data_IF_075974442207
#
_entry.id   IF_075974442207
#
_cell.length_a   1.000
_cell.length_b   1.000
_cell.length_c   1.000
_cell.angle_alpha   90.00
_cell.angle_beta   90.00
_cell.angle_gamma   90.00
#
_symmetry.space_group_name_H-M   'P 1'
#
loop_
_entity.id
_entity.type
_entity.pdbx_description
1 polymer ?
#
# COMPACT_ATOMS: atom_id res chain seq x y z
N UNK A 1 -65.92 30.64 -52.56
CA UNK A 1 -64.80 30.47 -53.00
C UNK A 1 -63.73 30.91 -51.48
N UNK A 2 -62.72 30.15 -51.91
CA UNK A 2 -61.67 30.32 -50.33
C UNK A 2 -62.44 29.78 -49.19
N UNK A 3 -61.54 29.37 -47.78
CA UNK A 3 -60.03 28.61 -47.92
C UNK A 3 -59.85 27.97 -46.47
N UNK A 4 -59.94 26.50 -46.18
CA UNK A 4 -58.91 26.34 -45.27
C UNK A 4 -59.29 26.44 -43.89
N UNK A 5 -59.48 25.05 -43.56
CA UNK A 5 -59.08 24.46 -41.70
C UNK A 5 -57.69 24.50 -41.42
N UNK A 6 -56.95 24.35 -40.30
CA UNK A 6 -57.18 24.76 -38.80
C UNK A 6 -56.50 25.52 -38.17
N UNK A 7 -56.20 25.24 -36.58
CA UNK A 7 -55.18 25.52 -35.47
C UNK A 7 -55.91 24.94 -34.06
N UNK A 8 -55.56 24.23 -33.85
CA UNK A 8 -55.64 23.72 -32.35
C UNK A 8 -54.39 24.17 -31.80
N UNK A 9 -54.49 24.90 -30.93
CA UNK A 9 -53.21 25.50 -29.75
C UNK A 9 -53.42 25.82 -28.19
N UNK A 10 -53.31 24.86 -27.94
CA UNK A 10 -51.80 24.92 -26.22
C UNK A 10 -53.17 25.10 -25.13
N UNK A 11 -53.75 24.00 -23.95
CA UNK A 11 -53.42 24.13 -22.83
C UNK A 11 -53.10 23.08 -22.15
N UNK A 12 -51.94 22.33 -22.04
CA UNK A 12 -51.29 20.73 -21.34
C UNK A 12 -50.27 21.35 -20.70
N UNK A 13 -50.32 22.02 -19.52
CA UNK A 13 -48.96 22.19 -18.61
C UNK A 13 -48.63 20.78 -18.06
N UNK A 14 -47.29 20.52 -18.90
CA UNK A 14 -46.60 19.38 -18.40
C UNK A 14 -45.69 19.71 -17.55
N UNK A 15 -46.51 19.26 -15.94
CA UNK A 15 -45.26 19.21 -15.11
C UNK A 15 -43.90 18.50 -15.50
N UNK A 16 -43.32 18.60 -15.97
CA UNK A 16 -41.77 18.35 -15.97
C UNK A 16 -41.15 17.86 -14.72
N UNK A 17 -41.77 16.89 -13.79
CA UNK A 17 -41.07 16.11 -12.54
C UNK A 17 -39.56 16.36 -13.00
N UNK A 18 -39.00 17.52 -12.92
CA UNK A 18 -37.30 17.43 -12.38
C UNK A 18 -37.14 15.81 -11.35
N UNK A 19 -36.90 14.62 -11.77
CA UNK A 19 -36.43 13.34 -11.60
C UNK A 19 -34.99 14.12 -11.59
N UNK A 20 -34.52 15.09 -10.68
CA UNK A 20 -33.04 14.60 -10.26
C UNK A 20 -32.56 12.94 -9.34
N UNK A 21 -32.79 12.50 -10.56
CA UNK A 21 -31.56 11.62 -9.35
C UNK A 21 -30.66 11.86 -8.65
N UNK A 22 -31.24 11.81 -7.67
CA UNK A 22 -29.42 11.51 -6.74
C UNK A 22 -29.21 10.29 -6.68
N UNK A 23 -28.40 10.20 -8.34
CA UNK A 23 -27.32 9.53 -7.79
C UNK A 23 -26.05 9.60 -6.84
N UNK A 24 -26.63 8.78 -5.16
CA UNK A 24 -25.41 9.08 -4.13
C UNK A 24 -24.70 8.93 -4.99
N UNK A 25 -23.73 9.78 -4.72
CA UNK A 25 -22.43 9.63 -4.77
C UNK A 25 -21.76 7.79 -3.99
N UNK A 26 -21.61 6.94 -4.90
CA UNK A 26 -21.25 5.76 -4.54
C UNK A 26 -20.27 5.75 -4.20
N UNK A 27 -19.52 5.91 -3.04
CA UNK A 27 -18.41 5.94 -2.41
C UNK A 27 -17.46 4.34 -2.79
N UNK A 28 -16.63 5.01 -3.55
CA UNK A 28 -16.14 4.15 -4.56
C UNK A 28 -15.86 2.74 -3.70
N UNK A 29 -16.30 2.07 -3.32
CA UNK A 29 -16.03 0.55 -3.04
C UNK A 29 -14.53 -0.15 -3.47
N UNK A 30 -13.62 -0.18 -2.05
CA UNK A 30 -12.11 -0.89 -2.15
C UNK A 30 -12.32 -2.11 -3.21
N UNK A 31 -11.25 -2.41 -3.75
CA UNK A 31 -11.22 -3.66 -4.39
C UNK A 31 -11.57 -5.10 -3.66
N UNK A 32 -12.31 -5.61 -4.07
CA UNK A 32 -12.84 -6.63 -3.37
C UNK A 32 -13.09 -7.97 -4.01
N UNK A 33 -13.15 -9.35 -3.54
CA UNK A 33 -14.03 -10.52 -4.19
C UNK A 33 -15.05 -10.18 -4.99
N UNK A 34 -14.98 -10.80 -5.76
CA UNK A 34 -16.27 -10.77 -6.72
C UNK A 34 -17.24 -11.20 -6.18
N UNK A 35 -18.52 -11.13 -5.85
CA UNK A 35 -19.43 -11.66 -4.83
C UNK A 35 -20.07 -12.87 -5.46
N UNK A 36 -20.53 -12.96 -7.12
CA UNK A 36 -20.64 -14.33 -7.58
C UNK A 36 -19.50 -15.53 -8.00
N UNK A 37 -18.30 -15.14 -7.93
CA UNK A 37 -17.06 -15.79 -8.11
C UNK A 37 -16.07 -15.66 -7.34
N UNK A 38 -15.95 -15.52 -6.51
CA UNK A 38 -14.27 -15.14 -5.55
C UNK A 38 -13.05 -15.93 -5.95
N UNK A 39 -13.27 -16.47 -7.30
CA UNK A 39 -12.16 -16.07 -7.67
C UNK A 39 -11.41 -15.09 -9.03
N UNK A 40 -12.39 -14.06 -8.90
CA UNK A 40 -12.06 -13.39 -9.47
C UNK A 40 -11.63 -11.85 -8.29
N UNK A 41 -11.55 -10.85 -9.06
CA UNK A 41 -11.80 -9.26 -8.00
C UNK A 41 -13.02 -8.80 -8.53
N UNK A 42 -13.61 -7.79 -7.82
CA UNK A 42 -14.12 -6.49 -8.12
C UNK A 42 -13.87 -5.16 -8.21
N UNK A 43 -13.71 -4.41 -8.89
CA UNK A 43 -13.28 -3.05 -8.68
C UNK A 43 -13.94 -1.86 -9.48
N UNK A 44 -14.41 -1.11 -9.17
CA UNK A 44 -15.47 0.17 -9.52
C UNK A 44 -16.47 -0.84 -10.04
N UNK A 45 -17.00 -1.87 -9.83
CA UNK A 45 -18.32 -2.42 -10.67
C UNK A 45 -17.82 -3.40 -11.61
N UNK A 46 -16.46 -3.76 -11.80
CA UNK A 46 -16.07 -4.41 -12.71
C UNK A 46 -15.19 -5.39 -12.48
N UNK A 47 -16.07 -6.79 -12.69
CA UNK A 47 -14.77 -7.88 -12.97
C UNK A 47 -13.52 -7.40 -13.70
N UNK A 48 -12.31 -8.03 -12.59
CA UNK A 48 -11.17 -7.67 -12.96
C UNK A 48 -9.96 -8.60 -12.37
N UNK A 49 -8.77 -8.69 -13.75
CA UNK A 49 -7.88 -9.06 -13.50
C UNK A 49 -6.90 -8.42 -13.36
N UNK A 50 -5.76 -8.21 -12.17
CA UNK A 50 -4.89 -8.01 -11.76
C UNK A 50 -3.50 -8.04 -12.27
N UNK A 51 -3.11 -7.31 -13.28
CA UNK A 51 -1.64 -7.43 -14.50
C UNK A 51 -0.86 -6.16 -14.46
N UNK A 52 0.33 -6.77 -14.34
CA UNK A 52 1.12 -5.58 -14.34
C UNK A 52 2.88 -6.09 -14.54
N UNK A 53 4.07 -5.47 -14.41
CA UNK A 53 4.98 -5.24 -14.54
C UNK A 53 5.53 -4.60 -13.23
N UNK A 54 5.96 -5.40 -11.79
CA UNK A 54 6.19 -5.25 -10.68
C UNK A 54 7.67 -4.49 -10.35
N UNK A 55 8.66 -4.23 -11.06
CA UNK A 55 10.50 -4.09 -10.47
C UNK A 55 10.03 -2.75 -9.73
N UNK A 56 9.29 -1.81 -9.93
CA UNK A 56 9.77 -0.39 -9.27
C UNK A 56 9.19 -0.39 -7.38
N UNK A 57 9.79 -1.72 -6.92
CA UNK A 57 9.36 -1.61 -5.41
C UNK A 57 9.36 -0.29 -4.72
N UNK A 58 10.34 0.19 -5.00
CA UNK A 58 11.13 1.64 -4.43
C UNK A 58 10.18 2.99 -4.50
N UNK A 59 9.14 2.64 -5.32
CA UNK A 59 8.59 4.25 -5.95
C UNK A 59 7.63 5.23 -5.05
N UNK A 60 8.22 4.57 -3.56
CA UNK A 60 7.49 5.79 -2.02
C UNK A 60 8.37 5.91 -1.99
N UNK A 61 9.75 5.55 -0.83
CA UNK A 61 10.72 5.05 -0.35
C UNK A 61 11.81 6.24 -0.98
N UNK A 62 12.01 5.68 -2.51
CA UNK A 62 12.73 6.50 -3.13
C UNK A 62 12.74 8.35 -3.47
N UNK A 63 13.60 8.90 -2.51
CA UNK A 63 12.83 10.52 -3.37
C UNK A 63 13.58 10.41 -4.41
N UNK A 64 14.20 9.66 -5.45
CA UNK A 64 14.64 10.31 -6.75
C UNK A 64 14.04 9.53 -7.63
N UNK A 65 13.02 8.43 -7.32
CA UNK A 65 12.14 8.38 -8.33
C UNK A 65 10.99 8.85 -8.41
N UNK A 66 10.94 9.17 -10.16
CA UNK A 66 9.67 9.98 -10.64
C UNK A 66 8.41 8.72 -10.67
N UNK A 67 7.46 8.82 -9.50
CA UNK A 67 6.65 7.48 -9.76
C UNK A 67 5.27 8.48 -10.64
N UNK A 68 4.79 9.13 -10.91
CA UNK A 68 4.07 9.59 -12.06
C UNK A 68 4.37 9.62 -13.16
N UNK A 69 5.67 9.44 -13.81
CA UNK A 69 6.48 8.73 -14.89
C UNK A 69 6.17 7.01 -15.37
N UNK A 70 6.30 6.94 -14.18
CA UNK A 70 6.71 5.23 -14.22
C UNK A 70 4.84 4.99 -13.58
N UNK A 71 4.08 5.47 -13.33
CA UNK A 71 2.25 5.00 -13.44
C UNK A 71 1.97 5.17 -14.70
N UNK A 72 2.41 6.38 -15.35
CA UNK A 72 2.03 6.70 -16.92
C UNK A 72 2.38 5.40 -18.09
N UNK A 73 3.63 5.00 -17.62
CA UNK A 73 4.11 4.11 -18.29
C UNK A 73 3.33 2.64 -18.16
N UNK A 74 3.05 2.23 -16.57
CA UNK A 74 1.87 1.34 -15.92
C UNK A 74 0.71 1.44 -16.90
N UNK A 75 -0.06 3.02 -17.25
CA UNK A 75 -1.18 2.71 -17.69
C UNK A 75 -1.03 2.70 -19.00
N UNK A 76 -0.20 3.03 -19.50
CA UNK A 76 0.06 3.22 -21.15
C UNK A 76 0.31 1.69 -21.49
N UNK A 77 1.07 0.89 -20.94
CA UNK A 77 0.97 -0.77 -21.43
C UNK A 77 -0.17 -1.55 -20.70
N UNK A 78 -1.50 -0.12 -20.58
CA UNK A 78 -2.49 -0.95 -20.40
C UNK A 78 -2.89 -1.87 -18.81
N UNK A 79 -1.43 -1.74 -18.30
CA UNK A 79 -1.81 -2.51 -16.84
C UNK A 79 -2.43 -2.07 -15.74
N UNK A 80 -3.08 -2.48 -14.78
CA UNK A 80 -4.03 -2.35 -13.95
C UNK A 80 -3.42 -2.25 -12.17
N UNK A 81 -2.22 -3.02 -12.37
CA UNK A 81 -1.43 -2.88 -10.98
C UNK A 81 -0.33 -2.52 -10.94
N UNK A 82 0.32 -2.12 -9.64
CA UNK A 82 1.96 -1.69 -9.54
C UNK A 82 1.72 -2.16 -7.76
N UNK A 83 3.16 -2.76 -7.58
CA UNK A 83 3.52 -3.66 -6.24
C UNK A 83 4.36 -2.64 -5.95
N UNK A 84 4.35 -1.91 -4.25
CA UNK A 84 5.48 -0.99 -3.74
C UNK A 84 5.98 -1.64 -2.42
N UNK A 85 7.22 -1.13 -1.77
CA UNK A 85 7.25 -1.81 -0.44
C UNK A 85 7.17 -0.23 0.56
N UNK A 86 6.64 -0.36 1.26
CA UNK A 86 6.62 0.64 2.67
C UNK A 86 7.57 1.70 3.28
N UNK A 87 8.68 1.00 2.63
CA UNK A 87 9.72 1.85 3.37
C UNK A 87 9.93 1.18 5.10
N UNK A 88 9.29 0.15 5.66
CA UNK A 88 9.85 -0.20 6.88
C UNK A 88 11.15 -1.62 6.21
N UNK A 89 10.98 -1.74 5.09
CA UNK A 89 12.43 -2.55 4.43
C UNK A 89 12.90 -1.50 3.55
N UNK A 90 14.04 -1.35 2.81
CA UNK A 90 15.10 -1.32 2.08
C UNK A 90 16.11 -1.82 1.50
N UNK A 91 16.93 -1.72 0.54
CA UNK A 91 17.85 -2.54 0.20
C UNK A 91 18.86 -1.00 0.43
N UNK A 92 20.15 -1.70 0.14
CA UNK A 92 21.71 -0.73 0.03
C UNK A 92 21.88 -0.75 -1.28
N UNK A 93 22.83 0.34 -1.83
CA UNK A 93 23.36 0.50 -3.11
C UNK A 93 24.43 -0.92 -3.11
N UNK A 94 23.91 -1.80 -4.55
CA UNK A 94 24.68 -2.32 -5.26
C UNK A 94 24.16 -4.38 -4.16
N UNK A 95 23.06 -4.22 -4.02
CA UNK A 95 22.10 -5.17 -3.58
C UNK A 95 21.68 -6.21 -4.92
N UNK A 96 21.49 -7.49 -4.71
CA UNK A 96 21.32 -7.69 -5.64
C UNK A 96 22.15 -7.85 -7.21
N UNK A 97 23.16 -7.09 -7.27
CA UNK A 97 23.71 -6.68 -8.86
C UNK A 97 22.48 -6.11 -9.72
N UNK A 98 21.68 -5.48 -9.27
CA UNK A 98 20.90 -4.60 -9.79
C UNK A 98 21.18 -2.92 -9.99
N UNK A 99 21.01 -2.91 -11.48
CA UNK A 99 21.67 -1.09 -11.57
C UNK A 99 20.24 -0.74 -11.26
N UNK A 100 20.52 0.74 -11.15
CA UNK A 100 19.33 1.88 -10.38
C UNK A 100 18.16 1.53 -9.69
N UNK A 101 18.60 -0.02 -8.83
CA UNK A 101 17.79 -0.82 -8.01
C UNK A 101 16.73 0.16 -7.43
N UNK A 102 15.60 0.49 -7.42
CA UNK A 102 14.50 1.49 -6.47
C UNK A 102 14.29 1.22 -5.04
N UNK A 103 14.88 0.12 -5.18
CA UNK A 103 13.96 -0.45 -3.34
C UNK A 103 15.84 -0.39 -2.72
N UNK A 104 16.71 0.10 -3.38
CA UNK A 104 17.92 0.46 -2.22
C UNK A 104 18.38 1.95 -2.88
N UNK A 105 17.57 3.30 -2.46
CA UNK A 105 17.49 4.50 -2.81
C UNK A 105 19.04 5.19 -2.28
N UNK A 106 19.37 6.06 -2.63
CA UNK A 106 20.66 7.17 -2.51
C UNK A 106 20.11 7.76 -1.77
N UNK A 107 18.74 8.49 -1.96
CA UNK A 107 18.10 9.17 -0.73
C UNK A 107 16.77 8.71 -0.59
N UNK A 108 16.86 8.01 0.45
CA UNK A 108 15.83 7.16 1.58
C UNK A 108 14.83 7.88 2.11
N UNK A 109 13.52 8.36 2.20
CA UNK A 109 12.08 8.06 2.85
C UNK A 109 11.87 7.31 3.44
N UNK A 110 11.62 7.22 5.56
CA UNK A 110 11.57 6.10 5.87
C UNK A 110 9.85 6.24 6.42
N UNK A 111 8.92 6.08 6.68
CA UNK A 111 7.88 5.91 7.40
C UNK A 111 7.97 6.72 8.71
N UNK A 112 9.24 6.80 9.54
CA UNK A 112 9.62 7.64 10.94
C UNK A 112 10.31 8.75 10.20
N UNK A 113 10.31 9.48 11.47
CA UNK A 113 10.88 10.72 11.32
C UNK A 113 12.26 10.73 11.64
N UNK A 114 13.66 11.39 11.24
CA UNK A 114 14.46 11.24 11.71
C UNK A 114 14.44 12.54 13.31
N UNK A 115 15.59 12.11 14.18
CA UNK A 115 15.72 12.70 15.11
C UNK A 115 16.86 13.63 15.28
N UNK A 116 17.15 14.48 16.03
CA UNK A 116 18.42 15.23 16.38
C UNK A 116 19.85 14.75 16.11
N UNK A 117 19.87 13.18 16.79
CA UNK A 117 21.29 13.13 17.02
C UNK A 117 21.18 12.09 16.03
N UNK A 118 23.00 12.47 15.15
CA UNK A 118 23.48 11.99 14.50
C UNK A 118 23.79 10.51 14.59
N UNK A 119 24.36 9.50 13.81
CA UNK A 119 25.09 8.34 13.75
C UNK A 119 23.83 7.30 13.34
N UNK A 120 23.08 7.87 12.36
CA UNK A 120 22.31 6.23 11.61
C UNK A 120 23.45 6.09 10.49
N UNK A 121 23.25 4.24 10.36
CA UNK A 121 23.84 4.03 9.00
C UNK A 121 24.47 4.44 7.76
N UNK A 122 23.10 5.18 7.01
CA UNK A 122 23.34 6.41 6.01
C UNK A 122 24.31 7.63 6.29
N UNK A 123 24.86 7.92 8.12
CA UNK A 123 25.66 9.02 8.22
C UNK A 123 24.72 10.29 8.56
N UNK A 124 23.19 9.68 8.49
CA UNK A 124 22.48 10.96 8.93
C UNK A 124 21.97 10.47 10.33
N UNK A 125 21.02 11.61 10.76
CA UNK A 125 20.57 11.66 12.27
C UNK A 125 19.61 9.86 12.40
N UNK A 126 19.92 9.51 13.30
CA UNK A 126 19.02 8.12 14.24
C UNK A 126 17.70 8.46 13.60
N UNK A 127 16.56 7.69 13.63
CA UNK A 127 15.64 7.42 13.37
C UNK A 127 14.49 7.77 15.14
N UNK A 128 13.22 8.30 15.09
CA UNK A 128 12.50 8.05 16.41
C UNK A 128 11.64 7.34 15.75
N UNK A 129 11.14 6.08 16.22
CA UNK A 129 10.43 4.86 15.91
C UNK A 129 8.87 5.10 16.42
N UNK A 130 9.06 6.36 17.08
CA UNK A 130 7.95 6.80 18.00
C UNK A 130 7.13 7.86 17.54
N UNK A 131 7.68 7.89 16.27
CA UNK A 131 7.40 9.55 15.63
C UNK A 131 7.43 9.33 13.96
N UNK A 132 6.16 9.38 13.49
CA UNK A 132 6.13 9.36 12.01
C UNK A 132 6.39 10.35 11.34
N UNK A 133 7.00 10.31 9.84
CA UNK A 133 7.46 11.37 9.00
C UNK A 133 6.29 11.86 8.32
N UNK A 134 5.52 13.10 8.49
CA UNK A 134 4.80 13.81 8.21
C UNK A 134 4.62 13.65 6.23
N UNK A 135 5.92 14.27 6.19
CA UNK A 135 6.61 13.95 4.62
C UNK A 135 6.04 12.60 3.82
N UNK A 136 6.95 11.48 4.34
CA UNK A 136 6.70 10.07 4.14
C UNK A 136 5.17 9.55 3.46
N UNK A 137 3.72 9.95 4.51
CA UNK A 137 2.70 9.88 4.31
C UNK A 137 2.35 10.80 3.53
N UNK A 138 1.95 12.40 3.14
CA UNK A 138 2.32 12.97 2.21
C UNK A 138 2.61 12.33 0.70
N UNK A 139 3.93 11.78 0.45
CA UNK A 139 4.15 11.22 -0.47
C UNK A 139 3.31 10.00 -1.19
N UNK A 140 3.02 9.29 0.29
CA UNK A 140 2.32 7.69 -0.13
C UNK A 140 1.05 8.22 -0.21
N UNK A 141 0.54 9.01 0.34
CA UNK A 141 -0.78 9.18 -0.36
C UNK A 141 -1.12 9.90 -2.08
N UNK A 142 0.01 10.64 -2.47
CA UNK A 142 0.25 11.43 -3.51
C UNK A 142 0.37 10.64 -4.45
N UNK A 143 0.91 9.26 -4.11
CA UNK A 143 1.24 8.30 -4.98
C UNK A 143 -0.19 7.46 -5.12
N UNK A 144 -0.65 7.11 -4.12
CA UNK A 144 -2.06 6.81 -4.25
C UNK A 144 -3.12 7.22 -5.04
N UNK A 145 -3.32 8.49 -5.32
CA UNK A 145 -3.88 9.19 -5.63
C UNK A 145 -3.79 9.33 -7.17
N UNK A 146 -2.29 9.52 -7.44
CA UNK A 146 -1.74 9.50 -8.68
C UNK A 146 -2.40 7.94 -9.65
N UNK A 147 -2.00 7.02 -9.08
CA UNK A 147 -2.49 5.58 -8.96
C UNK A 147 -3.93 5.46 -9.67
N UNK A 148 -4.56 5.95 -8.17
CA UNK A 148 -6.08 5.47 -8.49
C UNK A 148 -6.50 6.66 -9.70
N UNK A 149 -6.19 7.59 -10.01
CA UNK A 149 -6.62 8.53 -11.17
C UNK A 149 -6.31 7.59 -12.21
N UNK A 150 -5.41 6.67 -12.79
CA UNK A 150 -5.08 6.05 -13.85
C UNK A 150 -5.66 4.59 -13.78
N UNK A 151 -6.42 4.71 -13.04
CA UNK A 151 -7.00 2.94 -12.24
C UNK A 151 -6.45 1.91 -12.43
N UNK A 152 -5.19 2.31 -11.32
CA UNK A 152 -4.18 1.54 -11.15
C UNK A 152 -4.28 1.14 -9.76
N UNK A 153 -4.49 -0.54 -9.38
CA UNK A 153 -4.67 -0.51 -7.56
C UNK A 153 -3.17 -0.50 -7.57
N UNK A 154 -2.62 -0.46 -6.45
CA UNK A 154 -1.44 -0.60 -5.27
C UNK A 154 -1.58 -1.91 -4.55
N UNK A 155 -0.69 -2.76 -4.24
CA UNK A 155 -0.10 -3.97 -3.67
C UNK A 155 0.78 -3.41 -2.48
N UNK A 156 0.00 -2.93 -1.31
CA UNK A 156 0.96 -2.01 -0.56
C UNK A 156 1.56 -3.59 0.08
N UNK A 157 3.60 -3.46 0.57
CA UNK A 157 3.77 -4.34 0.95
C UNK A 157 3.75 -3.75 2.07
N UNK A 158 3.82 -4.18 3.39
CA UNK A 158 3.91 -3.75 4.83
C UNK A 158 5.24 -3.68 5.31
N UNK A 159 5.75 -5.47 5.18
CA UNK A 159 7.01 -5.77 5.46
C UNK A 159 8.15 -6.21 4.68
N UNK A 160 8.93 -7.08 4.66
CA UNK A 160 9.89 -7.90 4.31
C UNK A 160 11.12 -8.33 4.94
N UNK A 161 11.32 -9.86 5.24
CA UNK A 161 12.62 -10.23 5.76
C UNK A 161 13.74 -9.43 5.48
N UNK A 162 14.64 -9.95 6.13
CA UNK A 162 16.16 -8.45 5.67
C UNK A 162 16.89 -9.98 5.30
N UNK A 163 16.89 -10.13 3.78
CA UNK A 163 17.91 -11.78 3.23
C UNK A 163 19.34 -11.12 4.19
N UNK A 164 20.40 -10.44 4.65
CA UNK A 164 21.29 -10.50 5.03
C UNK A 164 21.18 -9.47 5.99
N UNK A 165 22.66 -9.75 6.71
CA UNK A 165 22.93 -8.60 8.28
C UNK A 165 23.45 -7.27 7.52
N UNK A 166 23.52 -7.04 6.18
CA UNK A 166 23.81 -5.69 6.07
C UNK A 166 22.61 -5.04 5.46
N UNK A 167 21.41 -5.34 5.12
CA UNK A 167 20.27 -5.26 4.59
C UNK A 167 19.71 -4.52 6.26
N UNK A 168 19.64 -5.31 7.36
CA UNK A 168 19.44 -5.23 8.77
C UNK A 168 19.53 -4.14 9.17
N UNK A 169 21.45 -4.16 9.01
CA UNK A 169 22.26 -2.75 9.92
C UNK A 169 22.02 -1.23 9.56
N UNK A 170 21.54 -1.60 8.13
CA UNK A 170 20.70 -0.26 7.00
C UNK A 170 19.47 -0.18 7.57
N UNK A 171 18.64 -0.44 9.10
CA UNK A 171 17.57 -0.49 8.86
C UNK A 171 16.96 0.67 10.09
N UNK A 172 16.09 1.31 9.86
CA UNK A 172 15.66 2.52 11.01
C UNK A 172 15.08 1.31 12.21
N UNK A 173 14.93 0.36 12.22
CA UNK A 173 14.65 -0.42 13.25
C UNK A 173 15.43 -1.13 14.06
N UNK A 174 16.77 -1.45 13.62
CA UNK A 174 17.88 -1.53 14.20
C UNK A 174 18.12 -0.82 15.44
N UNK A 175 18.62 -1.15 16.39
CA UNK A 175 18.90 -0.13 17.49
C UNK A 175 20.32 0.59 17.50
N UNK A 176 20.73 0.41 16.49
CA UNK A 176 21.91 1.47 16.31
C UNK A 176 21.45 2.48 15.74
N UNK A 177 20.24 2.34 15.15
CA UNK A 177 20.10 3.49 13.85
C UNK A 177 18.70 4.41 14.80
N UNK A 178 18.62 3.62 16.03
CA UNK A 178 17.08 4.66 16.19
C UNK A 178 17.79 5.42 17.90
N UNK A 179 17.01 6.43 18.15
CA UNK A 179 17.06 6.83 19.65
C UNK A 179 16.05 6.46 20.78
N UNK A 180 15.58 5.24 20.05
CA UNK A 180 14.70 4.35 21.20
C UNK A 180 15.45 3.49 21.84
N UNK A 181 16.40 2.56 20.96
CA UNK A 181 17.06 1.59 21.44
C UNK A 181 16.22 0.16 21.23
N UNK A 182 15.54 0.44 20.23
CA UNK A 182 14.42 -0.64 19.76
C UNK A 182 15.16 -1.62 18.87
N UNK A 183 15.21 -2.71 18.93
CA UNK A 183 15.51 -3.84 17.76
C UNK A 183 16.94 -4.15 18.10
N UNK A 184 17.59 -4.32 19.39
CA UNK A 184 18.45 -5.44 19.65
C UNK A 184 17.93 -6.62 19.99
N UNK A 185 17.96 -7.35 18.33
CA UNK A 185 17.49 -8.67 18.09
C UNK A 185 18.09 -9.47 16.96
N UNK A 186 18.53 -10.07 16.76
CA UNK A 186 18.78 -11.04 15.61
C UNK A 186 17.96 -10.80 14.24
N UNK A 187 18.94 -10.68 13.24
CA UNK A 187 18.15 -10.21 12.60
C UNK A 187 16.75 -11.20 11.56
N UNK A 188 17.08 -12.52 12.12
CA UNK A 188 15.62 -13.71 12.01
C UNK A 188 14.56 -13.32 13.16
N UNK A 189 14.76 -12.57 14.19
CA UNK A 189 13.87 -12.83 14.65
C UNK A 189 12.94 -11.11 14.91
N UNK A 190 13.30 -10.60 14.00
CA UNK A 190 12.91 -8.99 13.76
C UNK A 190 10.81 -9.49 13.66
N UNK A 191 10.59 -10.25 12.90
CA UNK A 191 9.14 -10.54 12.81
C UNK A 191 8.66 -11.60 13.43
N UNK A 192 8.78 -11.73 14.66
CA UNK A 192 8.54 -12.52 15.95
C UNK A 192 7.51 -12.07 16.98
N UNK A 193 6.54 -13.15 17.55
CA UNK A 193 6.32 -11.75 19.00
C UNK A 193 7.30 -11.64 20.20
N UNK A 194 8.24 -12.35 20.34
CA UNK A 194 9.40 -12.21 21.21
C UNK A 194 9.57 -10.95 21.48
N UNK A 195 9.35 -9.91 20.88
CA UNK A 195 10.14 -8.89 21.21
C UNK A 195 9.09 -7.85 21.68
N UNK A 196 8.18 -7.21 22.56
CA UNK A 196 6.85 -6.52 22.75
C UNK A 196 7.19 -4.83 22.20
N UNK A 197 8.41 -4.76 22.30
CA UNK A 197 9.08 -3.48 22.17
C UNK A 197 8.87 -2.84 20.46
N UNK A 198 9.30 -4.28 19.47
CA UNK A 198 9.69 -4.33 18.03
C UNK A 198 8.13 -4.53 17.80
N UNK A 199 7.80 -5.17 18.29
CA UNK A 199 5.90 -5.74 17.82
C UNK A 199 5.39 -4.53 17.68
N UNK A 200 5.34 -3.44 19.19
CA UNK A 200 4.63 -2.42 19.43
C UNK A 200 4.72 -1.44 18.31
N UNK A 201 6.05 -1.16 17.55
CA UNK A 201 6.50 -0.55 16.59
C UNK A 201 6.05 -0.72 14.90
N UNK A 202 5.98 -2.48 15.01
CA UNK A 202 5.09 -2.94 13.53
C UNK A 202 3.71 -2.27 13.77
N UNK A 203 3.36 -2.70 14.86
CA UNK A 203 1.30 -2.62 15.00
C UNK A 203 1.11 -1.02 14.82
N UNK A 204 2.11 0.10 15.73
CA UNK A 204 1.85 1.22 15.33
C UNK A 204 2.23 1.55 14.05
N UNK A 205 3.40 1.17 13.13
CA UNK A 205 2.93 1.67 11.58
C UNK A 205 1.56 0.95 11.22
N UNK A 206 1.80 -0.06 11.35
CA UNK A 206 0.27 -0.77 10.53
C UNK A 206 -0.63 0.17 10.92
N UNK A 207 -1.30 0.39 11.96
CA UNK A 207 -2.14 1.64 12.44
C UNK A 207 -1.80 2.60 11.45
N UNK A 208 -1.12 3.36 11.66
CA UNK A 208 -1.18 4.32 10.69
C UNK A 208 -1.46 4.08 9.35
N UNK A 209 -0.51 3.48 8.81
CA UNK A 209 -0.57 3.19 7.35
C UNK A 209 -2.16 2.73 7.05
N UNK A 210 -2.98 2.29 7.50
CA UNK A 210 -4.06 1.72 7.41
C UNK A 210 -5.30 3.00 7.88
N UNK A 211 -5.01 4.27 8.75
CA UNK A 211 -5.51 5.51 9.07
C UNK A 211 -5.24 5.83 7.69
N UNK A 212 -4.50 6.51 7.35
CA UNK A 212 -3.68 7.37 6.36
C UNK A 212 -4.44 6.66 4.77
N UNK A 213 -3.82 5.62 4.81
CA UNK A 213 -4.85 4.95 3.45
C UNK A 213 -6.45 4.84 3.31
N UNK A 214 -7.08 4.63 4.73
CA UNK A 214 -8.11 4.11 4.32
C UNK A 214 -9.21 4.77 3.39
N UNK A 215 -9.11 5.58 2.83
CA UNK A 215 -9.55 6.95 1.92
C UNK A 215 -9.05 5.92 0.28
N UNK A 216 -8.68 5.32 0.18
CA UNK A 216 -8.35 4.84 -1.32
C UNK A 216 -8.88 3.50 -1.62
N UNK A 217 -9.87 3.37 -2.18
CA UNK A 217 -10.23 2.32 -2.98
C UNK A 217 -9.29 1.01 -4.07
N UNK A 218 -8.49 1.78 -4.40
CA UNK A 218 -7.44 1.05 -5.46
C UNK A 218 -6.65 0.71 -4.51
N UNK A 219 -6.54 -0.20 -3.72
CA UNK A 219 -5.71 -0.60 -2.61
C UNK A 219 -5.87 -2.23 -1.94
N UNK A 220 -4.69 -3.21 -1.99
CA UNK A 220 -4.84 -4.07 -0.90
C UNK A 220 -3.23 -4.46 -0.21
N UNK A 221 -3.46 -4.50 0.87
CA UNK A 221 -2.29 -4.82 1.61
C UNK A 221 -1.41 -6.31 1.23
N UNK A 222 -0.43 -6.61 1.06
CA UNK A 222 0.57 -7.70 1.41
C UNK A 222 1.47 -7.56 2.88
N UNK A 223 0.82 -8.48 3.47
CA UNK A 223 1.53 -8.52 5.42
C UNK A 223 3.03 -8.36 5.10
N UNK A 224 4.03 -9.50 4.22
CA UNK A 224 5.08 -9.94 4.42
C UNK A 224 5.73 -10.17 3.00
N UNK A 225 6.83 -9.68 2.09
CA UNK A 225 7.40 -10.56 1.19
C UNK A 225 7.60 -11.33 1.43
N UNK A 226 8.09 -12.60 0.89
CA UNK A 226 8.74 -13.86 1.46
C UNK A 226 8.83 -13.94 2.38
N UNK A 227 8.18 -14.26 3.31
CA UNK A 227 8.40 -14.76 5.04
C UNK A 227 8.78 -15.98 5.02
N UNK A 228 8.82 -16.76 4.23
CA UNK A 228 9.68 -18.25 4.04
C UNK A 228 10.90 -18.28 4.32
N UNK A 229 11.75 -16.70 4.53
CA UNK A 229 13.00 -16.48 4.80
C UNK A 229 13.08 -15.52 5.57
N UNK A 230 14.17 -15.60 6.12
CA UNK A 230 14.84 -14.69 7.61
C UNK A 230 13.64 -14.47 8.74
N UNK A 231 13.24 -16.06 9.18
CA UNK A 231 12.82 -16.41 10.38
C UNK A 231 10.99 -15.43 10.62
N UNK A 232 10.30 -15.26 9.98
CA UNK A 232 9.14 -14.32 9.70
C UNK A 232 8.03 -15.77 10.49
N UNK A 233 7.39 -15.49 11.32
CA UNK A 233 6.45 -16.32 11.78
C UNK A 233 5.24 -16.51 11.57
N UNK A 234 4.22 -17.34 11.61
CA UNK A 234 2.76 -17.04 10.95
C UNK A 234 2.25 -16.44 12.13
N UNK A 235 2.40 -16.63 13.66
CA UNK A 235 1.53 -16.09 14.34
C UNK A 235 2.20 -14.11 14.22
N UNK A 236 2.91 -13.97 14.08
CA UNK A 236 3.44 -12.76 13.81
C UNK A 236 2.61 -11.95 12.70
N UNK A 237 2.64 -13.01 11.59
CA UNK A 237 1.63 -12.58 10.15
C UNK A 237 -0.09 -12.83 10.75
N UNK A 238 -0.31 -13.26 11.51
CA UNK A 238 -1.53 -13.64 12.15
C UNK A 238 -1.54 -12.04 12.98
N UNK A 239 -1.30 -11.63 13.99
CA UNK A 239 -0.93 -10.83 14.45
C UNK A 239 -1.09 -9.22 13.82
N UNK A 240 -0.17 -8.97 12.56
CA UNK A 240 -0.08 -7.96 11.74
C UNK A 240 -1.95 -7.82 11.46
N UNK A 241 -2.46 -8.99 10.37
CA UNK A 241 -3.43 -8.83 9.76
C UNK A 241 -4.73 -9.15 10.79
N UNK A 242 -4.77 -9.05 12.16
CA UNK A 242 -5.62 -8.64 12.94
C UNK A 242 -5.57 -6.93 12.95
N UNK A 243 -4.56 -7.04 13.26
CA UNK A 243 -4.36 -4.93 13.88
C UNK A 243 -4.62 -4.41 12.27
N UNK A 244 -4.55 -4.93 10.72
CA UNK A 244 -5.28 -4.40 9.63
C UNK A 244 -6.68 -4.22 10.20
N UNK A 245 -7.55 -5.50 10.56
CA UNK A 245 -8.59 -5.79 10.45
C UNK A 245 -9.49 -5.26 11.73
N UNK A 246 -8.99 -4.69 13.34
CA UNK A 246 -9.07 -4.03 13.59
C UNK A 246 -9.35 -2.41 13.97
N UNK A 247 -8.56 -2.10 12.81
CA UNK A 247 -8.03 -0.36 12.67
C UNK A 247 -8.96 -0.64 11.80
N UNK A 248 -9.46 -1.37 10.80
CA UNK A 248 -10.47 -0.90 9.62
C UNK A 248 -11.99 -1.35 10.37
N UNK A 249 -11.91 -1.99 11.42
CA UNK A 249 -13.41 -2.10 12.30
C UNK A 249 -14.08 -0.72 12.54
N UNK A 250 -13.57 0.63 12.77
CA UNK A 250 -13.90 1.73 13.56
C UNK A 250 -14.11 2.60 11.77
N UNK A 251 -13.34 1.87 10.44
CA UNK A 251 -13.11 3.27 9.21
C UNK A 251 -14.19 2.54 8.52
N UNK A 252 -14.17 3.27 7.46
CA UNK A 252 -15.25 3.51 6.39
C UNK A 252 -15.20 2.14 5.47
N UNK A 253 -13.64 1.90 5.07
CA UNK A 253 -13.00 0.89 3.76
C UNK A 253 -12.47 -0.02 4.47
N UNK A 254 -12.54 -1.51 3.92
CA UNK A 254 -12.07 -2.65 4.56
C UNK A 254 -11.49 -3.40 3.32
N UNK A 255 -9.82 -3.11 3.27
CA UNK A 255 -9.10 -3.65 2.75
C UNK A 255 -9.35 -5.23 2.44
N UNK A 256 -8.68 -5.92 1.12
CA UNK A 256 -8.45 -7.17 0.85
C UNK A 256 -6.92 -7.09 1.83
N UNK A 257 -6.51 -8.50 1.92
CA UNK A 257 -5.03 -8.96 2.82
C UNK A 257 -4.68 -9.68 2.33
N UNK A 258 -3.22 -9.37 1.97
CA UNK A 258 -2.89 -10.86 1.17
C UNK A 258 -1.12 -11.01 2.22
N UNK A 259 -1.57 -12.69 2.23
CA UNK A 259 -0.39 -13.77 2.70
C UNK A 259 0.44 -13.86 1.63
N UNK A 260 1.68 -14.08 1.91
CA UNK A 260 2.57 -14.90 0.94
C UNK A 260 2.85 -16.48 1.60
N UNK A 261 2.35 -17.11 1.19
CA UNK A 261 2.10 -18.56 1.94
C UNK A 261 2.82 -19.79 1.47
N UNK A 262 4.12 -19.21 0.74
CA UNK A 262 4.74 -20.26 -0.25
C UNK A 262 5.75 -19.51 -1.36
N UNK A 263 6.97 -20.59 -1.45
CA UNK A 263 7.57 -19.92 -2.42
C UNK A 263 8.30 -21.73 -3.40
N UNK A 264 8.12 -21.55 -4.70
CA UNK A 264 8.37 -22.93 -5.58
C UNK A 264 7.04 -23.45 -5.72
N UNK A 265 7.37 -24.99 -5.09
CA UNK A 265 6.62 -26.25 -5.69
C UNK A 265 5.56 -26.25 -4.27
N UNK A 266 5.78 -25.87 -3.03
CA UNK A 266 5.39 -26.07 -1.83
C UNK A 266 3.79 -25.90 -2.20
N UNK A 267 2.96 -26.88 -2.13
CA UNK A 267 1.82 -26.96 -2.19
C UNK A 267 0.97 -26.20 -0.66
N UNK A 268 0.14 -25.62 -1.10
CA UNK A 268 -1.19 -24.98 -0.29
C UNK A 268 -1.82 -26.11 0.24
N UNK A 269 -1.99 -26.58 1.29
CA UNK A 269 -3.55 -27.29 1.86
C UNK A 269 -4.36 -26.61 1.82
N UNK A 270 -4.35 -25.16 2.59
CA UNK A 270 -5.28 -24.16 2.76
C UNK A 270 -5.25 -22.51 2.73
N UNK A 271 -5.44 -22.88 1.04
CA UNK A 271 -5.96 -20.99 0.85
C UNK A 271 -6.52 -20.49 1.62
#
# INVERSE_FOLDING_TARGET
MNTALPAILMAWITVLAVSMAWAGQQTAQPLSLHPDNPRYLLFRGRPTVLITSGEHYGAVLNLDFDYVKYLDAIQAAGFNLTRTFSGTYREVPGSFGITDNPLGPKRFQAPWARSDSPGAWDGGNKFDLKRFDPAYFARLKDFMAQASRRGIVVEFVLFCPFYDDKLWEANPMNAKNNVNGIGNCKREEVYTLKYKDMLAVHEAFVRRVVEELNEFDNLYYEICNEPYFGGVTLEWQERIAQVIAETEAALPHKHLIAQNIANGSKKIEKP
#
